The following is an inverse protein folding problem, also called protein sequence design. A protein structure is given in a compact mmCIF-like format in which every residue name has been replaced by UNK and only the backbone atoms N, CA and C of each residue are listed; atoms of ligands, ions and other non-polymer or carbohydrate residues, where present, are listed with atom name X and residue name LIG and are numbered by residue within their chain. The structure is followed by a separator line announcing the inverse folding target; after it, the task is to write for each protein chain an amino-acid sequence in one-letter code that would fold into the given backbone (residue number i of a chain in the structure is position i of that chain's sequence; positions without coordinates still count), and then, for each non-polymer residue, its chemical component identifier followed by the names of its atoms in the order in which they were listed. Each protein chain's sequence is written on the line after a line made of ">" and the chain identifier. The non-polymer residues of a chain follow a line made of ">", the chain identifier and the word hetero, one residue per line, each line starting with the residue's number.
data_IF_172498220733
#
_entry.id   IF_172498220733
#
_cell.length_a   1.000
_cell.length_b   1.000
_cell.length_c   1.000
_cell.angle_alpha   90.00
_cell.angle_beta   90.00
_cell.angle_gamma   90.00
#
_symmetry.space_group_name_H-M   'P 1'
#
loop_
_entity.id
_entity.type
_entity.pdbx_description
1 polymer ?
#
# COMPACT_ATOMS: atom_id res chain seq x y z
N UNK A 1 35.70 -23.40 31.32
CA UNK A 1 34.79 -22.77 31.91
C UNK A 1 34.46 -21.22 31.16
N UNK A 2 35.56 -20.49 30.96
CA UNK A 2 35.25 -18.98 30.09
C UNK A 2 34.49 -19.20 28.57
N UNK A 3 35.01 -19.73 28.16
CA UNK A 3 35.08 -20.01 26.60
C UNK A 3 33.55 -20.85 26.63
N UNK A 4 33.01 -21.15 27.47
CA UNK A 4 32.04 -22.04 27.80
C UNK A 4 31.01 -20.84 27.97
N UNK A 5 31.18 -20.13 29.09
CA UNK A 5 29.94 -19.04 29.25
C UNK A 5 29.96 -17.62 28.15
N UNK A 6 31.25 -17.60 27.35
CA UNK A 6 30.57 -16.82 26.29
C UNK A 6 30.02 -17.22 24.91
N UNK A 7 29.55 -18.88 24.84
CA UNK A 7 29.22 -19.55 23.99
C UNK A 7 27.60 -19.53 24.26
N UNK A 8 27.31 -19.69 25.49
CA UNK A 8 25.78 -19.31 26.01
C UNK A 8 25.07 -17.50 25.66
N UNK A 9 26.10 -16.74 26.17
CA UNK A 9 25.80 -15.39 26.23
C UNK A 9 25.11 -15.38 24.46
N UNK A 10 25.94 -15.61 23.79
CA UNK A 10 26.15 -15.61 22.39
C UNK A 10 24.94 -16.55 21.85
N UNK A 11 24.43 -17.57 22.41
CA UNK A 11 23.36 -18.05 22.01
C UNK A 11 21.89 -17.54 22.68
N UNK A 12 22.08 -16.82 23.94
CA UNK A 12 20.99 -15.91 24.43
C UNK A 12 20.43 -14.64 23.54
N UNK A 13 21.77 -14.01 22.85
CA UNK A 13 21.46 -12.51 22.11
C UNK A 13 21.05 -13.09 20.92
N UNK A 14 21.06 -14.61 20.25
CA UNK A 14 20.10 -15.06 18.85
C UNK A 14 18.58 -15.09 18.86
N UNK A 15 18.43 -15.65 20.45
CA UNK A 15 17.07 -16.10 21.01
C UNK A 15 16.34 -14.74 21.25
N UNK A 16 16.56 -13.40 21.37
CA UNK A 16 15.65 -12.39 21.48
C UNK A 16 15.70 -11.49 20.28
N UNK A 17 16.41 -11.89 19.33
CA UNK A 17 15.42 -11.34 17.65
C UNK A 17 13.95 -12.09 17.30
N UNK A 18 13.15 -11.69 18.23
CA UNK A 18 11.96 -11.54 18.38
C UNK A 18 11.80 -10.70 17.00
N UNK A 19 11.46 -11.27 15.86
CA UNK A 19 10.90 -10.01 14.88
C UNK A 19 9.13 -10.04 15.00
N UNK A 20 9.40 -9.27 15.63
CA UNK A 20 7.41 -8.98 15.75
C UNK A 20 6.89 -8.73 14.29
N UNK A 21 5.79 -9.56 13.87
CA UNK A 21 4.87 -9.49 12.90
C UNK A 21 4.79 -8.03 12.54
N UNK A 22 5.25 -8.93 10.74
CA UNK A 22 4.76 -6.96 10.20
C UNK A 22 3.82 -6.32 10.43
N UNK A 23 3.33 -4.82 11.10
CA UNK A 23 1.92 -4.60 11.23
C UNK A 23 1.62 -4.43 9.93
N UNK A 24 0.69 -5.15 9.87
CA UNK A 24 -0.65 -5.56 8.54
C UNK A 24 -1.07 -4.77 8.18
N UNK A 25 -1.00 -3.17 8.37
CA UNK A 25 -1.76 -1.79 8.13
C UNK A 25 -0.33 -0.54 8.42
N UNK A 26 0.88 -1.30 8.33
CA UNK A 26 1.29 0.13 7.70
C UNK A 26 2.15 0.41 6.08
N UNK A 27 2.00 1.41 6.21
CA UNK A 27 2.61 1.74 4.14
C UNK A 27 3.79 2.53 4.49
N UNK A 28 5.05 1.40 3.94
CA UNK A 28 6.30 1.98 3.92
C UNK A 28 6.72 1.95 1.93
N UNK A 29 7.76 2.72 1.90
CA UNK A 29 8.03 2.87 0.42
C UNK A 29 8.65 1.63 -0.11
N UNK A 30 8.56 0.34 0.42
CA UNK A 30 8.77 -0.90 -0.54
C UNK A 30 7.85 -2.35 -0.03
N UNK A 31 7.04 -1.21 0.83
CA UNK A 31 6.07 -2.67 1.86
C UNK A 31 5.04 -2.41 2.05
N UNK A 32 3.58 -2.68 2.08
CA UNK A 32 2.14 -2.09 2.30
C UNK A 32 1.82 -3.60 3.74
N UNK A 33 2.14 -3.85 4.53
CA UNK A 33 1.73 -4.20 5.22
C UNK A 33 2.52 -5.43 5.01
N UNK A 34 1.70 -6.88 4.68
CA UNK A 34 2.61 -7.92 4.22
C UNK A 34 3.20 -8.28 2.77
N UNK A 35 2.76 -7.33 2.12
CA UNK A 35 2.83 -6.97 0.28
C UNK A 35 4.01 -6.40 0.68
N UNK A 36 5.16 -6.72 -0.48
CA UNK A 36 6.42 -6.30 -1.03
C UNK A 36 6.80 -5.99 -2.53
N UNK A 37 7.50 -5.65 -2.73
CA UNK A 37 7.98 -4.93 -4.47
C UNK A 37 8.03 -6.55 -4.87
N UNK A 38 8.15 -7.59 -4.41
CA UNK A 38 8.42 -9.01 -5.15
C UNK A 38 7.44 -9.94 -4.51
N UNK A 39 6.40 -9.29 -4.38
CA UNK A 39 4.81 -10.13 -3.54
C UNK A 39 4.43 -10.57 -5.06
N UNK A 40 4.27 -11.99 -5.24
CA UNK A 40 3.63 -12.63 -6.85
C UNK A 40 1.94 -12.65 -6.50
N UNK A 41 1.29 -13.05 -7.54
CA UNK A 41 -0.19 -13.05 -7.44
C UNK A 41 -0.57 -14.44 -6.69
N UNK A 42 0.57 -15.19 -7.08
CA UNK A 42 -0.22 -16.60 -6.13
C UNK A 42 0.38 -16.21 -4.80
N UNK A 43 0.88 -15.86 -4.39
CA UNK A 43 1.44 -15.77 -2.41
C UNK A 43 0.39 -15.10 -2.17
N UNK A 44 -0.70 -14.29 -2.89
CA UNK A 44 -1.52 -13.36 -1.89
C UNK A 44 -2.18 -14.59 -1.49
N UNK A 45 -2.86 -15.57 -1.87
CA UNK A 45 -3.87 -16.53 -1.30
C UNK A 45 -2.84 -16.98 0.25
N UNK A 46 -2.08 -17.05 0.58
CA UNK A 46 -1.44 -17.17 1.68
C UNK A 46 -1.24 -16.09 2.45
N UNK A 47 -0.52 -14.45 1.59
CA UNK A 47 -0.46 -13.71 2.85
C UNK A 47 -1.98 -12.91 3.36
N UNK A 48 -2.98 -13.42 2.44
CA UNK A 48 -4.52 -12.88 2.94
C UNK A 48 -5.51 -14.30 3.24
N UNK A 49 -4.41 -15.09 3.99
CA UNK A 49 -5.41 -16.35 4.30
C UNK A 49 -6.94 -16.13 5.14
N UNK A 50 -6.53 -14.92 5.70
CA UNK A 50 -7.68 -14.91 6.78
C UNK A 50 -8.97 -13.53 6.27
N UNK A 51 -8.53 -13.28 5.09
CA UNK A 51 -9.07 -12.40 4.08
C UNK A 51 -9.89 -13.14 3.05
N UNK A 52 -10.76 -12.39 1.99
CA UNK A 52 -11.37 -12.90 1.42
C UNK A 52 -10.77 -12.37 -0.20
N UNK A 53 -10.14 -13.17 -1.05
CA UNK A 53 -9.88 -12.26 -2.29
C UNK A 53 -10.65 -12.53 -3.56
N UNK A 54 -10.98 -11.64 -4.48
CA UNK A 54 -11.73 -11.78 -5.24
C UNK A 54 -11.25 -11.33 -6.48
N UNK A 55 -10.50 -12.65 -7.47
CA UNK A 55 -9.86 -12.39 -8.96
C UNK A 55 -11.25 -11.81 -10.00
N UNK A 56 -11.17 -10.75 -10.57
CA UNK A 56 -11.35 -11.12 -12.20
C UNK A 56 -10.83 -12.19 -12.92
N UNK A 57 -12.29 -13.10 -13.42
CA UNK A 57 -12.04 -14.29 -14.26
C UNK A 57 -12.57 -13.98 -15.54
N UNK A 58 -11.49 -13.67 -16.48
CA UNK A 58 -11.69 -13.14 -17.64
C UNK A 58 -12.61 -13.89 -18.39
N UNK A 59 -13.87 -13.36 -19.30
CA UNK A 59 -14.97 -13.60 -19.56
C UNK A 59 -16.04 -12.56 -20.02
N UNK A 60 -15.67 -11.82 -20.30
CA UNK A 60 -16.25 -10.52 -20.08
C UNK A 60 -14.78 -9.40 -21.20
N UNK A 61 -13.92 -9.51 -21.93
CA UNK A 61 -13.14 -9.19 -22.47
C UNK A 61 -13.47 -7.91 -23.03
N UNK A 62 -14.91 -7.22 -23.51
CA UNK A 62 -15.48 -5.99 -24.07
C UNK A 62 -15.37 -4.86 -22.87
N UNK A 63 -15.42 -5.50 -21.10
CA UNK A 63 -15.44 -4.82 -20.51
C UNK A 63 -14.38 -3.99 -19.98
N UNK A 64 -13.03 -3.96 -20.59
CA UNK A 64 -11.94 -3.28 -20.53
C UNK A 64 -11.29 -2.86 -18.82
N UNK A 65 -11.65 -3.78 -18.20
CA UNK A 65 -11.18 -3.72 -16.52
C UNK A 65 -10.06 -4.39 -17.01
N UNK A 66 -9.15 -3.58 -16.08
CA UNK A 66 -7.48 -4.51 -15.68
C UNK A 66 -8.01 -5.11 -14.49
N UNK A 67 -7.11 -6.39 -14.92
CA UNK A 67 -7.12 -7.56 -13.73
C UNK A 67 -7.07 -7.19 -12.80
N UNK A 68 -7.84 -6.51 -11.82
CA UNK A 68 -7.68 -5.91 -10.58
C UNK A 68 -8.29 -6.70 -9.62
N UNK A 69 -7.08 -7.43 -8.86
CA UNK A 69 -7.48 -8.18 -7.28
C UNK A 69 -7.90 -7.49 -6.78
N UNK A 70 -9.24 -7.68 -5.85
CA UNK A 70 -9.38 -7.04 -4.80
C UNK A 70 -9.64 -7.96 -3.32
N UNK A 71 -8.81 -7.23 -2.45
CA UNK A 71 -9.01 -8.04 -0.92
C UNK A 71 -9.87 -7.47 0.08
N UNK A 72 -10.45 -8.26 0.60
CA UNK A 72 -11.86 -7.92 1.42
C UNK A 72 -11.70 -8.68 2.79
N UNK A 73 -11.87 -7.63 3.64
CA UNK A 73 -11.73 -8.29 4.88
C UNK A 73 -13.42 -9.17 5.36
N UNK A 74 -12.65 -10.52 5.59
CA UNK A 74 -13.73 -11.53 5.63
C UNK A 74 -15.31 -11.75 6.47
N UNK A 75 -15.09 -10.94 7.38
CA UNK A 75 -16.26 -11.17 8.52
C UNK A 75 -17.29 -9.45 8.09
N UNK A 76 -16.55 -8.57 7.35
CA UNK A 76 -16.72 -7.31 7.39
C UNK A 76 -17.41 -7.37 5.73
N UNK A 77 -16.89 -7.72 4.71
CA UNK A 77 -16.94 -7.56 3.65
C UNK A 77 -16.17 -5.82 3.08
N UNK A 78 -15.37 -5.68 4.04
CA UNK A 78 -14.77 -4.02 3.66
C UNK A 78 -13.89 -4.14 2.41
N UNK A 79 -13.78 -3.44 1.63
CA UNK A 79 -12.74 -3.52 1.00
C UNK A 79 -11.20 -3.00 1.41
N UNK A 80 -10.16 -3.75 1.46
CA UNK A 80 -9.15 -3.64 2.12
C UNK A 80 -8.21 -2.63 0.59
N UNK A 81 -7.82 -3.18 -0.06
CA UNK A 81 -6.86 -3.02 -1.15
C UNK A 81 -7.23 -3.57 -2.64
N UNK A 82 -7.30 -3.13 -3.50
CA UNK A 82 -7.27 -3.61 -5.27
C UNK A 82 -5.46 -3.54 -5.50
N UNK A 83 -5.34 -4.31 -6.30
CA UNK A 83 -3.85 -5.03 -6.63
C UNK A 83 -4.23 -4.96 -7.72
N UNK A 84 -3.00 -4.52 -8.84
CA UNK A 84 -3.10 -4.50 -10.14
C UNK A 84 -1.89 -5.48 -10.58
N UNK A 85 -1.49 -6.66 -11.07
CA UNK A 85 -0.58 -7.46 -11.38
C UNK A 85 0.31 -6.72 -12.57
N UNK A 86 1.20 -6.84 -13.37
CA UNK A 86 2.32 -6.58 -13.60
C UNK A 86 1.55 -6.65 -15.44
N UNK A 87 1.45 -8.15 -15.33
CA UNK A 87 0.95 -9.40 -16.12
C UNK A 87 -0.19 -9.90 -15.58
N UNK A 88 -1.71 -9.32 -16.48
CA UNK A 88 -2.73 -10.51 -16.18
C UNK A 88 -2.92 -11.32 -16.30
N UNK A 89 -3.37 -12.17 -15.50
CA UNK A 89 -4.06 -13.56 -15.62
C UNK A 89 -2.67 -14.55 -15.49
N UNK A 90 -1.16 -14.05 -14.86
CA UNK A 90 -0.34 -14.62 -14.74
C UNK A 90 -0.24 -14.41 -13.14
N UNK A 91 0.03 -16.20 -12.25
CA UNK A 91 -0.05 -16.46 -11.20
C UNK A 91 1.71 -16.08 -10.36
N UNK A 92 2.57 -16.37 -11.45
CA UNK A 92 4.11 -15.87 -11.02
C UNK A 92 4.21 -13.91 -11.35
N UNK A 93 3.51 -13.31 -12.07
CA UNK A 93 3.22 -11.53 -12.09
C UNK A 93 3.69 -11.19 -10.53
N UNK A 94 4.47 -10.34 -10.76
CA UNK A 94 4.60 -9.37 -9.05
C UNK A 94 3.22 -7.93 -9.41
N UNK A 95 2.77 -7.26 -7.77
CA UNK A 95 1.89 -6.46 -8.22
C UNK A 95 2.73 -5.39 -8.56
N UNK A 96 2.14 -4.67 -9.49
CA UNK A 96 2.60 -3.46 -10.52
C UNK A 96 1.93 -2.64 -9.16
N UNK A 97 1.02 -2.11 -8.61
CA UNK A 97 0.67 -1.68 -8.07
C UNK A 97 -0.57 -1.70 -6.64
N UNK A 98 -0.74 -0.57 -5.77
CA UNK A 98 -1.78 -1.45 -4.47
C UNK A 98 -2.53 -0.03 -4.72
N UNK A 99 -3.66 0.00 -4.33
CA UNK A 99 -4.41 0.69 -4.42
C UNK A 99 -5.15 1.08 -2.60
N UNK A 100 -4.90 1.59 -1.78
CA UNK A 100 -5.53 1.80 -0.82
C UNK A 100 -7.17 1.85 -0.15
N UNK A 101 -7.38 1.12 0.26
CA UNK A 101 -9.08 1.65 0.47
C UNK A 101 -9.52 1.55 1.33
N UNK A 102 -8.58 0.87 2.65
CA UNK A 102 -9.51 1.06 4.38
C UNK A 102 -8.10 2.24 4.81
N UNK A 103 -8.70 3.17 5.72
CA UNK A 103 -8.22 3.93 6.41
C UNK A 103 -7.37 3.48 7.35
N UNK A 104 -7.39 2.05 7.90
CA UNK A 104 -6.69 1.42 9.28
C UNK A 104 -4.63 2.01 8.43
N UNK A 105 -4.76 1.59 7.16
CA UNK A 105 -3.57 1.59 6.40
C UNK A 105 -2.96 2.94 6.78
N UNK A 106 -1.57 3.49 7.11
CA UNK A 106 -1.21 4.31 7.64
C UNK A 106 0.52 4.44 7.28
N UNK A 107 0.89 5.24 7.03
CA UNK A 107 2.01 5.28 6.42
C UNK A 107 2.95 5.66 8.26
N UNK A 108 4.23 5.43 8.15
CA UNK A 108 5.23 5.71 9.53
C UNK A 108 4.92 7.42 10.30
N UNK A 109 4.47 8.46 9.34
CA UNK A 109 4.12 9.28 9.50
C UNK A 109 2.58 9.76 10.03
N UNK A 110 1.76 8.55 10.15
CA UNK A 110 0.43 8.48 10.22
C UNK A 110 -0.73 9.08 9.36
N UNK A 111 0.10 9.16 8.12
CA UNK A 111 -1.06 9.55 6.86
C UNK A 111 -1.75 8.28 6.15
N UNK A 112 -3.66 8.50 5.92
CA UNK A 112 -4.15 7.51 5.52
C UNK A 112 -4.70 8.07 4.25
N UNK A 113 -5.76 7.03 4.29
CA UNK A 113 -6.82 7.61 2.41
C UNK A 113 -7.66 8.70 2.97
N UNK A 114 -7.97 8.81 4.52
CA UNK A 114 -8.70 10.59 4.75
C UNK A 114 -7.83 11.32 5.19
N UNK A 115 -6.28 11.55 4.22
CA UNK A 115 -5.62 12.60 4.49
C UNK A 115 -5.58 13.93 3.99
N UNK A 116 -6.07 15.00 3.57
CA UNK A 116 -6.21 15.81 3.14
C UNK A 116 -5.05 16.48 2.46
N UNK A 117 -4.81 17.39 1.33
CA UNK A 117 -4.13 17.93 0.85
C UNK A 117 -2.86 18.36 2.04
N UNK A 118 -3.31 19.27 3.36
CA UNK A 118 -2.45 19.84 4.47
C UNK A 118 -1.86 19.21 5.21
N UNK A 119 -2.49 17.87 5.55
CA UNK A 119 -1.77 16.59 5.59
C UNK A 119 -0.52 15.82 5.24
N UNK A 120 -0.68 16.12 3.81
CA UNK A 120 0.58 15.45 2.94
C UNK A 120 1.39 16.73 3.39
N UNK A 121 1.23 17.55 3.03
CA UNK A 121 2.08 18.89 2.33
C UNK A 121 3.01 19.45 3.84
N UNK A 122 1.93 18.52 5.12
CA UNK A 122 2.95 19.14 6.06
C UNK A 122 3.39 17.76 6.57
N UNK A 123 3.71 16.97 6.28
CA UNK A 123 4.21 15.33 6.31
C UNK A 123 5.15 15.02 5.88
N UNK A 124 5.33 15.78 4.34
CA UNK A 124 6.14 15.00 3.15
C UNK A 124 6.40 16.07 2.55
N UNK A 125 7.34 15.95 1.62
CA UNK A 125 7.66 16.65 0.66
C UNK A 125 7.28 16.15 -0.69
N UNK A 126 6.64 17.36 -0.99
CA UNK A 126 5.77 17.01 -2.42
C UNK A 126 6.62 16.52 -3.77
N UNK A 127 6.92 15.69 -4.13
CA UNK A 127 7.75 15.75 -5.60
C UNK A 127 7.38 16.22 -6.51
N UNK A 128 5.84 16.20 -6.91
CA UNK A 128 5.08 16.67 -8.21
C UNK A 128 3.63 16.94 -7.91
N UNK A 129 2.97 17.69 -8.56
CA UNK A 129 1.65 18.16 -8.57
C UNK A 129 1.24 18.09 -10.24
N UNK A 130 0.03 16.95 -10.44
CA UNK A 130 -0.41 17.01 -11.63
C UNK A 130 -2.12 17.18 -11.65
N UNK A 131 -2.05 18.23 -12.40
CA UNK A 131 -3.44 18.73 -13.01
C UNK A 131 -4.32 17.92 -13.29
N UNK A 132 -5.50 17.37 -13.03
CA UNK A 132 -6.86 17.10 -13.72
C UNK A 132 -7.96 18.12 -13.95
N UNK A 133 -8.78 17.18 -14.84
CA UNK A 133 -10.22 17.72 -14.79
C UNK A 133 -10.88 17.59 -13.50
N UNK A 134 -10.68 16.42 -12.63
CA UNK A 134 -11.33 16.39 -11.43
C UNK A 134 -10.82 16.69 -10.72
N UNK A 135 -9.81 15.98 -10.71
CA UNK A 135 -8.49 15.41 -9.17
C UNK A 135 -7.28 16.20 -9.43
N UNK A 136 -6.25 16.45 -8.38
CA UNK A 136 -5.63 16.63 -8.11
C UNK A 136 -4.61 15.77 -7.83
N UNK A 137 -3.63 15.28 -8.67
CA UNK A 137 -2.38 14.14 -8.08
C UNK A 137 -1.37 14.34 -7.59
N UNK A 138 -1.15 14.19 -6.38
CA UNK A 138 -0.18 14.80 -5.75
C UNK A 138 1.16 13.40 -5.30
N UNK A 139 2.18 13.50 -5.87
CA UNK A 139 3.29 12.76 -5.82
C UNK A 139 3.86 13.25 -4.59
N UNK A 140 4.84 11.80 -4.03
CA UNK A 140 5.95 11.82 -3.15
C UNK A 140 6.23 10.70 -3.27
N UNK A 141 7.64 11.03 -3.48
CA UNK A 141 8.82 10.22 -4.18
C UNK A 141 9.67 9.67 -2.90
N UNK A 142 9.32 9.94 -1.76
CA UNK A 142 10.29 9.64 -0.33
C UNK A 142 9.37 8.19 -0.29
N UNK A 143 8.03 8.09 -0.14
CA UNK A 143 7.09 6.36 -0.11
C UNK A 143 6.52 5.93 -1.18
N UNK A 144 7.30 6.53 -2.26
CA UNK A 144 6.58 5.92 -3.85
C UNK A 144 5.19 6.00 -3.89
N UNK A 145 4.53 6.76 -3.33
CA UNK A 145 3.01 7.19 -3.69
C UNK A 145 2.61 8.06 -4.43
N UNK A 146 1.40 8.29 -4.69
CA UNK A 146 0.75 9.48 -4.98
C UNK A 146 -1.05 9.13 -4.82
N UNK A 147 -0.84 10.48 -4.58
CA UNK A 147 -2.41 10.76 -3.41
C UNK A 147 -3.49 11.93 -4.40
N UNK A 148 -4.39 10.70 -4.79
CA UNK A 148 -5.95 11.47 -5.68
C UNK A 148 -6.84 12.30 -4.95
N UNK A 149 -6.92 13.63 -4.74
CA UNK A 149 -7.81 14.47 -4.38
C UNK A 149 -8.74 15.11 -5.06
N UNK A 150 -9.54 15.35 -4.96
CA UNK A 150 -11.22 15.79 -5.45
C UNK A 150 -11.10 17.30 -5.65
N UNK A 151 -10.57 17.96 -6.50
CA UNK A 151 -10.78 19.11 -6.51
C UNK A 151 -11.89 19.79 -5.81
N UNK A 152 -12.89 19.19 -5.62
CA UNK A 152 -13.96 19.82 -4.37
C UNK A 152 -13.76 20.01 -3.06
N UNK A 153 -12.70 19.02 -2.49
CA UNK A 153 -12.13 18.97 -1.43
C UNK A 153 -10.91 20.42 -1.35
N UNK A 154 -10.32 20.73 -2.41
CA UNK A 154 -9.60 21.80 -2.26
C UNK A 154 -10.15 23.36 -1.85
N UNK A 155 -9.17 24.01 -1.05
CA UNK A 155 -9.60 25.28 -0.66
C UNK A 155 -9.55 26.07 -2.19
N UNK A 156 -10.72 27.34 -2.14
CA UNK A 156 -10.98 27.74 -3.59
C UNK A 156 -9.85 28.52 -4.16
N UNK A 157 -9.02 29.05 -4.14
CA UNK A 157 -7.47 29.06 -3.98
C UNK A 157 -6.15 28.78 -4.88
N UNK A 158 -6.75 27.43 -4.54
CA UNK A 158 -5.79 25.91 -4.82
C UNK A 158 -6.71 25.09 -6.06
N UNK A 159 -7.99 25.52 -6.35
CA UNK A 159 -8.87 25.35 -7.44
C UNK A 159 -8.65 25.96 -8.51
N UNK A 160 -8.11 27.01 -8.44
CA UNK A 160 -7.88 28.04 -9.69
C UNK A 160 -6.34 28.27 -9.98
N UNK A 161 -5.81 27.93 -9.01
CA UNK A 161 -4.18 28.65 -9.05
C UNK A 161 -3.43 27.86 -9.62
N UNK A 162 -2.79 27.80 -10.83
CA UNK A 162 -1.94 27.13 -11.34
C UNK A 162 -0.92 26.88 -11.57
N UNK A 163 -0.14 27.71 -10.96
CA UNK A 163 1.26 28.82 -11.17
C UNK A 163 2.01 28.49 -10.37
N UNK A 164 2.77 27.45 -9.87
CA UNK A 164 4.06 27.52 -10.17
C UNK A 164 4.59 26.38 -10.58
#
# INVERSE_FOLDING_TARGET
>A
MKQTFLLLIAIYSIANSCKSEPDRYVINKHNIGYLSDSTSVRELSFIFSNDSISKFIGGDEFIGNPNIIKIFEKETQTLLLELTPKEALDSLSTIQSVRIMDPRYKTNKGLNKLGTYKNISSKYNISGIQNTLRNLIVSVNEINAYFTIDKSELPENLRYDMTQ
#
